data_IF_064253518220
#
_entry.id   IF_064253518220
#
_cell.length_a   1.000
_cell.length_b   1.000
_cell.length_c   1.000
_cell.angle_alpha   90.00
_cell.angle_beta   90.00
_cell.angle_gamma   90.00
#
_symmetry.space_group_name_H-M   'P 1'
#
loop_
_entity.id
_entity.type
_entity.pdbx_description
1 polymer ?
#
# COMPACT_ATOMS: atom_id res chain seq x y z
N UNK A 1 28.71 15.40 -10.27
CA UNK A 1 27.97 15.11 -9.00
C UNK A 1 27.27 16.28 -8.72
N UNK A 2 26.57 16.96 -9.32
CA UNK A 2 25.82 18.17 -9.32
C UNK A 2 24.94 18.09 -8.20
N UNK A 3 25.27 18.17 -6.68
CA UNK A 3 23.97 18.69 -5.34
C UNK A 3 23.23 19.28 -6.00
N UNK A 4 21.80 18.86 -5.99
CA UNK A 4 20.59 19.68 -5.73
C UNK A 4 21.10 20.09 -4.51
N UNK A 5 20.87 21.68 -4.70
CA UNK A 5 20.98 22.07 -2.96
C UNK A 5 19.89 22.27 -2.22
N UNK A 6 19.30 21.61 -1.03
CA UNK A 6 18.40 21.20 -0.28
C UNK A 6 17.78 22.09 0.00
N UNK A 7 17.43 23.20 -0.35
CA UNK A 7 17.29 24.74 -0.67
C UNK A 7 16.21 24.85 -1.63
N UNK A 8 16.19 23.91 -2.60
CA UNK A 8 15.22 24.08 -4.03
C UNK A 8 14.00 22.72 -3.78
N UNK A 9 13.80 21.97 -3.14
CA UNK A 9 13.12 20.79 -2.69
C UNK A 9 11.16 21.25 -2.15
N UNK A 10 10.50 22.09 -3.26
CA UNK A 10 9.24 21.79 -2.76
C UNK A 10 8.58 21.05 -2.13
N UNK A 11 8.50 20.60 -0.70
CA UNK A 11 7.84 19.65 0.05
C UNK A 11 6.84 20.21 0.21
N UNK A 12 5.58 19.27 0.21
CA UNK A 12 4.02 19.35 0.98
C UNK A 12 3.91 18.85 1.18
N UNK A 13 2.66 18.98 2.24
CA UNK A 13 1.95 18.22 2.89
C UNK A 13 0.48 18.06 2.94
N UNK A 14 -0.25 17.23 2.37
CA UNK A 14 -1.60 16.38 2.28
C UNK A 14 -2.48 16.11 3.32
N UNK A 15 -3.33 16.56 3.67
CA UNK A 15 -4.14 16.42 5.04
C UNK A 15 -5.47 16.18 4.85
N UNK A 16 -6.19 14.92 4.42
CA UNK A 16 -7.53 14.55 4.55
C UNK A 16 -8.27 14.51 5.41
N UNK A 17 -9.37 15.68 5.49
CA UNK A 17 -10.07 16.09 6.79
C UNK A 17 -11.53 15.93 6.67
N UNK A 18 -11.61 14.89 7.35
CA UNK A 18 -13.00 14.82 7.93
C UNK A 18 -13.54 14.11 9.17
N UNK A 19 -14.41 14.70 9.84
CA UNK A 19 -14.56 14.76 11.27
C UNK A 19 -13.14 14.49 12.41
N UNK A 20 -12.42 15.75 12.28
CA UNK A 20 -11.56 15.75 12.72
C UNK A 20 -11.27 17.27 13.17
N UNK A 21 -12.08 18.33 13.65
CA UNK A 21 -11.98 19.31 13.75
C UNK A 21 -11.15 20.12 15.59
N UNK A 22 -11.31 19.35 16.50
CA UNK A 22 -10.48 19.58 17.44
C UNK A 22 -9.18 18.76 17.35
N UNK A 23 -9.13 17.96 16.28
CA UNK A 23 -7.33 17.76 16.44
C UNK A 23 -6.35 18.57 15.23
N UNK A 24 -7.16 19.04 14.23
CA UNK A 24 -6.49 19.36 13.07
C UNK A 24 -5.81 20.92 13.51
N UNK A 25 -5.91 21.47 14.37
CA UNK A 25 -5.14 22.97 14.04
C UNK A 25 -3.72 22.27 15.01
N UNK A 26 -4.17 21.62 16.04
CA UNK A 26 -2.51 21.00 16.87
C UNK A 26 -1.92 20.01 15.60
N UNK A 27 -2.30 19.11 14.92
CA UNK A 27 -1.75 18.75 13.66
C UNK A 27 -1.04 19.71 13.13
N UNK A 28 -1.98 20.90 12.54
CA UNK A 28 -0.95 22.23 11.33
C UNK A 28 -0.08 22.46 12.32
N UNK A 29 -0.05 22.68 13.60
CA UNK A 29 0.90 23.96 14.36
C UNK A 29 2.05 23.35 14.55
N UNK A 30 2.40 21.60 14.59
CA UNK A 30 3.05 20.91 14.54
C UNK A 30 4.17 20.53 13.04
N UNK A 31 3.96 21.31 12.70
CA UNK A 31 4.10 20.70 11.18
C UNK A 31 5.35 22.00 10.72
N UNK A 32 6.46 21.26 10.85
CA UNK A 32 7.79 21.56 10.48
C UNK A 32 7.86 22.72 9.42
N UNK A 33 9.02 24.25 9.58
CA UNK A 33 8.94 25.05 8.68
C UNK A 33 9.51 24.34 7.65
N UNK A 34 9.86 23.51 7.44
CA UNK A 34 10.93 23.13 5.93
C UNK A 34 9.53 22.67 5.37
N UNK A 35 8.39 22.55 5.10
CA UNK A 35 7.04 22.16 4.69
C UNK A 35 7.04 23.74 3.95
N UNK A 36 6.91 23.26 2.78
CA UNK A 36 6.88 24.77 2.04
C UNK A 36 5.17 25.14 1.45
N UNK A 37 4.25 23.95 1.81
CA UNK A 37 3.03 24.22 1.57
C UNK A 37 2.30 23.21 2.32
N UNK A 38 1.00 23.51 2.74
CA UNK A 38 -0.48 22.48 3.77
C UNK A 38 -1.31 22.40 3.17
N UNK A 39 -1.93 21.34 2.45
CA UNK A 39 -2.92 21.16 1.12
C UNK A 39 -4.17 20.46 2.35
N UNK A 40 -4.98 21.40 3.34
CA UNK A 40 -6.31 20.71 3.88
C UNK A 40 -6.99 20.17 2.71
N UNK A 41 -7.58 19.15 2.76
CA UNK A 41 -8.88 18.91 1.74
C UNK A 41 -10.00 18.20 2.54
N UNK A 42 -11.04 19.14 2.66
CA UNK A 42 -12.10 18.73 3.72
C UNK A 42 -12.85 18.06 2.52
N UNK A 43 -13.72 17.01 3.05
CA UNK A 43 -14.41 16.03 2.21
C UNK A 43 -15.79 15.66 2.50
N UNK A 44 -16.49 17.07 2.23
CA UNK A 44 -17.79 17.16 2.82
C UNK A 44 -18.05 16.93 4.12
N UNK A 45 -17.03 17.59 4.69
CA UNK A 45 -16.76 16.84 6.59
C UNK A 45 -18.37 18.03 7.02
N UNK A 46 -18.76 17.04 7.91
CA UNK A 46 -20.69 17.27 8.43
C UNK A 46 -20.17 18.73 9.53
N UNK A 47 -18.74 18.40 10.36
CA UNK A 47 -18.37 19.11 10.99
C UNK A 47 -17.52 21.07 10.85
N UNK A 48 -17.46 21.23 9.03
CA UNK A 48 -17.00 21.96 8.33
C UNK A 48 -15.59 21.95 9.51
N UNK A 49 -14.60 21.24 8.77
CA UNK A 49 -13.56 21.00 9.72
C UNK A 49 -12.78 22.10 8.79
N UNK A 50 -12.87 22.27 7.50
CA UNK A 50 -12.18 22.95 6.53
C UNK A 50 -12.25 24.18 6.95
N UNK A 51 -13.89 25.09 7.46
CA UNK A 51 -13.79 25.82 7.52
C UNK A 51 -13.24 26.90 9.02
N UNK A 52 -13.30 25.31 9.94
CA UNK A 52 -12.48 25.69 11.05
C UNK A 52 -10.83 26.13 11.07
N UNK A 53 -10.53 25.29 9.78
CA UNK A 53 -9.17 25.55 9.03
C UNK A 53 -9.07 27.04 9.21
N UNK A 54 -9.84 27.51 8.26
CA UNK A 54 -9.63 29.15 7.40
C UNK A 54 -9.71 30.10 8.30
N UNK A 55 -11.13 29.96 9.44
CA UNK A 55 -10.85 30.59 10.40
C UNK A 55 -10.12 30.68 11.58
N UNK A 56 -9.43 29.30 11.96
CA UNK A 56 -8.56 29.60 13.23
C UNK A 56 -7.02 29.47 13.21
N UNK A 57 -7.10 28.76 11.82
CA UNK A 57 -5.28 28.81 11.68
C UNK A 57 -4.77 29.99 10.64
N UNK A 58 -3.69 30.41 11.07
CA UNK A 58 -2.63 31.59 10.49
C UNK A 58 -1.91 31.00 10.35
N UNK A 59 -1.16 30.01 10.10
CA UNK A 59 -0.23 29.22 9.02
C UNK A 59 -0.10 30.10 7.53
N UNK A 60 0.11 31.03 6.83
CA UNK A 60 0.33 31.27 5.57
C UNK A 60 0.24 30.02 4.26
N UNK A 61 0.84 28.88 5.04
CA UNK A 61 1.03 27.94 4.52
C UNK A 61 0.34 27.07 3.99
N UNK A 62 -1.17 26.92 4.73
CA UNK A 62 -2.12 26.23 4.78
C UNK A 62 -3.62 26.70 3.80
N UNK A 63 -4.07 25.96 3.06
CA UNK A 63 -5.07 26.10 1.72
C UNK A 63 -5.57 25.00 2.13
N UNK A 64 -6.87 25.36 1.65
CA UNK A 64 -8.07 24.39 1.76
C UNK A 64 -8.81 24.25 0.70
N UNK A 65 -8.95 22.74 0.26
CA UNK A 65 -10.00 22.37 -1.13
C UNK A 65 -11.09 21.88 0.07
N UNK A 66 -11.98 22.14 -0.84
CA UNK A 66 -13.53 21.68 -0.56
C UNK A 66 -14.13 20.64 -2.06
N UNK A 67 -14.58 19.51 -1.15
CA UNK A 67 -14.89 18.59 -1.71
C UNK A 67 -16.98 18.78 -1.59
N UNK A 68 -17.76 18.57 -2.68
CA UNK A 68 -19.11 18.62 -2.72
C UNK A 68 -19.97 17.76 -2.05
N UNK A 69 -19.10 16.36 -2.45
CA UNK A 69 -19.47 15.17 -1.89
C UNK A 69 -18.46 14.82 -1.14
N UNK A 70 -18.78 13.71 0.05
CA UNK A 70 -17.67 12.85 0.56
C UNK A 70 -16.88 11.97 -0.81
N UNK A 71 -15.76 11.82 -0.39
CA UNK A 71 -15.18 10.76 -1.72
C UNK A 71 -14.46 9.37 -1.15
N UNK A 72 -14.21 9.89 0.03
CA UNK A 72 -13.31 9.20 1.08
C UNK A 72 -11.56 9.54 1.19
N UNK A 73 -11.08 8.88 1.86
CA UNK A 73 -9.87 9.18 2.35
C UNK A 73 -8.84 9.27 0.65
N UNK A 74 -8.83 8.50 0.07
CA UNK A 74 -8.01 7.76 -1.35
C UNK A 74 -8.65 8.85 -2.33
N UNK A 75 -9.98 9.25 -2.22
CA UNK A 75 -10.43 10.65 -3.13
C UNK A 75 -9.89 12.02 -2.91
N UNK A 76 -10.20 12.34 -1.36
CA UNK A 76 -9.45 13.13 -0.85
C UNK A 76 -7.70 13.74 -1.32
N UNK A 77 -7.09 12.22 -1.03
CA UNK A 77 -5.51 11.93 -1.06
C UNK A 77 -5.44 12.94 -2.72
N UNK A 78 -6.50 11.97 -3.49
CA UNK A 78 -5.91 12.40 -5.03
C UNK A 78 -6.32 13.77 -5.46
N UNK A 79 -7.14 14.49 -4.80
CA UNK A 79 -7.48 16.05 -4.87
C UNK A 79 -6.61 16.45 -4.48
N UNK A 80 -5.85 16.08 -3.49
CA UNK A 80 -4.28 16.84 -2.26
C UNK A 80 -3.40 16.54 -3.61
N UNK A 81 -3.39 15.70 -3.83
CA UNK A 81 -1.82 15.06 -5.29
C UNK A 81 -2.02 15.67 -6.64
N UNK A 82 -3.26 15.98 -6.91
CA UNK A 82 -3.36 17.24 -7.90
C UNK A 82 -2.80 18.18 -8.08
N UNK A 83 -3.50 18.79 -6.63
CA UNK A 83 -2.92 20.47 -6.69
C UNK A 83 -1.26 20.48 -6.32
N UNK A 84 -0.78 18.98 -5.46
CA UNK A 84 0.49 19.06 -5.33
C UNK A 84 1.74 19.05 -6.43
N UNK A 85 1.24 18.53 -7.41
CA UNK A 85 1.61 17.88 -8.84
C UNK A 85 1.91 19.69 -9.90
N UNK A 86 0.40 20.19 -9.76
CA UNK A 86 0.36 21.43 -10.60
C UNK A 86 1.06 22.70 -9.73
N UNK A 87 1.04 22.39 -8.44
CA UNK A 87 2.72 23.05 -7.70
C UNK A 87 3.93 22.87 -7.74
N UNK A 88 4.24 21.75 -8.87
CA UNK A 88 5.66 21.13 -9.09
C UNK A 88 6.39 21.05 -7.56
N UNK A 89 5.51 19.84 -6.76
CA UNK A 89 6.31 19.35 -5.59
C UNK A 89 6.83 18.30 -6.10
N UNK A 90 8.49 18.74 -5.63
CA UNK A 90 9.58 17.39 -5.13
C UNK A 90 9.27 16.92 -4.54
N UNK A 91 8.47 16.74 -3.45
CA UNK A 91 7.54 15.73 -2.50
C UNK A 91 6.73 16.14 -1.55
N UNK A 92 5.84 14.69 -1.89
CA UNK A 92 4.96 14.81 -1.07
C UNK A 92 4.43 14.00 0.26
N UNK A 93 3.72 14.45 1.40
CA UNK A 93 3.91 14.34 2.69
C UNK A 93 2.03 13.46 3.12
N UNK A 94 2.22 12.31 3.10
CA UNK A 94 0.48 12.31 3.94
C UNK A 94 0.51 12.30 4.81
N UNK A 95 -0.01 13.14 5.82
CA UNK A 95 -0.85 12.85 7.39
C UNK A 95 -1.92 12.95 7.70
N UNK A 96 -2.51 12.31 8.70
CA UNK A 96 -3.91 12.35 8.94
C UNK A 96 -4.30 13.54 10.01
N UNK A 97 -5.50 13.59 9.78
CA UNK A 97 -5.82 14.94 10.65
C UNK A 97 -6.38 15.02 12.04
N UNK A 98 -6.28 13.31 12.30
CA UNK A 98 -6.51 13.07 14.08
C UNK A 98 -5.79 13.20 15.08
N UNK A 99 -4.58 13.21 14.62
CA UNK A 99 -3.36 13.74 15.96
C UNK A 99 -3.05 12.29 16.16
N UNK A 100 -2.79 11.18 15.86
CA UNK A 100 -2.77 10.25 15.90
C UNK A 100 -1.00 9.58 15.60
N UNK A 101 -0.83 10.72 14.36
CA UNK A 101 0.48 10.79 13.47
C UNK A 101 1.40 12.10 14.10
N UNK A 102 2.52 11.85 14.41
CA UNK A 102 3.50 13.13 15.04
C UNK A 102 4.18 13.84 13.59
N UNK A 103 3.41 14.68 13.66
CA UNK A 103 4.37 15.64 12.18
C UNK A 103 5.54 16.05 12.28
N UNK A 104 6.41 16.03 13.72
CA UNK A 104 7.31 16.01 13.94
C UNK A 104 8.84 15.66 13.45
N UNK A 105 8.05 14.39 12.85
CA UNK A 105 9.10 13.22 12.51
C UNK A 105 9.22 13.21 10.73
N UNK A 106 8.27 13.97 10.12
CA UNK A 106 8.47 14.08 8.52
C UNK A 106 9.29 14.10 7.36
N UNK A 107 10.90 14.69 8.65
CA UNK A 107 11.93 14.73 7.84
C UNK A 107 12.87 13.26 7.65
N UNK A 108 12.10 12.03 8.91
CA UNK A 108 12.74 10.66 8.56
C UNK A 108 11.36 10.50 7.20
N UNK A 109 10.56 10.52 7.27
CA UNK A 109 9.75 10.05 5.98
C UNK A 109 10.36 10.53 4.34
N UNK A 110 11.16 12.29 4.54
CA UNK A 110 11.53 12.65 3.47
C UNK A 110 12.93 12.08 3.12
N UNK A 111 13.70 12.21 4.15
CA UNK A 111 15.28 12.02 3.88
C UNK A 111 15.63 10.60 3.26
N UNK A 112 15.16 9.29 3.23
CA UNK A 112 15.35 8.66 2.12
C UNK A 112 14.92 9.29 0.52
N UNK A 113 14.04 9.99 0.47
CA UNK A 113 13.44 10.24 -0.73
C UNK A 113 14.51 11.13 -1.22
N UNK A 114 14.82 12.10 -0.66
CA UNK A 114 16.03 13.04 -0.86
C UNK A 114 17.03 12.69 -0.68
N UNK A 115 17.56 11.41 -0.60
CA UNK A 115 19.03 10.98 -0.58
C UNK A 115 18.66 9.72 -2.06
N UNK A 116 17.15 9.88 -2.48
CA UNK A 116 17.67 8.86 -3.93
C UNK A 116 17.48 7.35 -3.43
N UNK A 117 16.93 7.20 -1.74
CA UNK A 117 17.52 5.56 -1.54
C UNK A 117 15.81 5.14 -1.96
N UNK A 118 14.97 6.01 -1.56
CA UNK A 118 13.50 5.30 -1.94
C UNK A 118 12.60 6.54 -2.54
N UNK A 119 11.70 5.77 -3.60
CA UNK A 119 10.84 6.17 -4.57
C UNK A 119 9.30 6.95 -3.31
N UNK A 120 8.87 5.98 -2.02
CA UNK A 120 8.12 6.24 -1.53
C UNK A 120 8.64 5.80 -0.27
N UNK A 121 8.04 6.55 1.08
CA UNK A 121 8.26 6.00 2.40
C UNK A 121 7.02 5.69 2.89
N UNK A 122 6.74 4.68 3.91
CA UNK A 122 5.72 4.33 4.50
C UNK A 122 5.82 3.80 6.10
N UNK A 123 5.06 4.74 7.07
CA UNK A 123 5.33 4.54 8.53
C UNK A 123 4.88 2.96 8.98
N UNK A 124 5.32 2.87 10.05
CA UNK A 124 5.49 1.34 10.61
C UNK A 124 5.25 1.25 12.08
N UNK A 125 3.85 1.01 12.39
CA UNK A 125 3.90 1.17 13.83
C UNK A 125 3.97 0.14 14.57
N UNK A 126 4.50 -1.27 13.88
CA UNK A 126 4.42 -2.43 14.56
C UNK A 126 6.36 -2.40 14.79
N UNK A 127 7.42 -1.79 14.68
CA UNK A 127 8.57 -2.00 14.90
C UNK A 127 9.20 -1.78 16.30
N UNK A 128 8.38 -1.48 17.15
CA UNK A 128 8.35 -1.52 18.38
C UNK A 128 7.57 -2.77 18.88
N UNK A 129 7.84 -4.17 19.84
CA UNK A 129 7.04 -4.66 20.27
C UNK A 129 6.40 -4.50 21.39
N UNK A 130 6.66 -3.59 22.09
CA UNK A 130 5.52 -3.30 23.35
C UNK A 130 4.58 -2.56 22.84
N UNK A 131 4.57 -1.62 21.66
CA UNK A 131 2.95 -1.22 21.06
C UNK A 131 2.22 -2.81 20.80
N UNK A 132 2.87 -3.84 20.42
CA UNK A 132 1.81 -5.55 20.04
C UNK A 132 1.36 -5.82 21.48
N UNK A 133 2.45 -5.83 22.50
CA UNK A 133 1.87 -6.65 23.75
C UNK A 133 0.79 -5.85 24.58
N UNK A 134 -0.17 -4.34 23.70
CA UNK A 134 -0.63 -3.84 24.41
C UNK A 134 -2.31 -4.04 23.62
N UNK A 135 -1.80 -4.74 22.73
CA UNK A 135 -3.53 -4.85 21.58
C UNK A 135 -3.75 -6.52 22.02
N UNK A 136 -5.17 -6.33 21.77
CA UNK A 136 -5.84 -7.83 22.16
C UNK A 136 -5.40 -8.95 20.84
N UNK A 137 -5.48 -10.31 20.97
CA UNK A 137 -4.74 -11.26 20.70
C UNK A 137 -5.89 -11.18 18.96
N UNK A 138 -7.15 -11.15 19.11
CA UNK A 138 -8.21 -11.10 18.16
C UNK A 138 -7.81 -9.91 16.53
N UNK A 139 -6.87 -8.78 17.36
CA UNK A 139 -6.92 -7.70 16.46
C UNK A 139 -5.57 -7.80 15.83
N UNK A 140 -4.66 -8.14 16.59
CA UNK A 140 -3.02 -9.08 16.38
C UNK A 140 -3.19 -10.14 15.34
N UNK A 141 -4.33 -10.74 15.72
CA UNK A 141 -4.46 -12.06 14.11
C UNK A 141 -4.83 -11.31 12.79
N UNK A 142 -6.15 -10.39 13.18
CA UNK A 142 -6.45 -10.03 11.88
C UNK A 142 -5.62 -8.92 11.52
N UNK A 143 -4.86 -7.98 12.11
CA UNK A 143 -3.58 -7.43 11.37
C UNK A 143 -2.50 -7.95 10.61
N UNK A 144 -2.15 -9.11 11.39
CA UNK A 144 -1.44 -9.90 10.17
C UNK A 144 -1.68 -10.45 9.26
N UNK A 145 -3.33 -10.99 9.08
CA UNK A 145 -4.13 -11.44 8.28
C UNK A 145 -4.49 -10.87 7.03
N UNK A 146 -4.94 -8.97 7.53
CA UNK A 146 -4.82 -7.83 6.14
C UNK A 146 -3.17 -7.79 5.92
N UNK A 147 -2.54 -7.62 6.99
CA UNK A 147 -0.98 -7.47 6.51
C UNK A 147 -0.30 -8.37 5.26
N UNK A 148 -0.67 -10.10 5.80
CA UNK A 148 -0.31 -10.51 4.69
C UNK A 148 -1.45 -10.44 3.00
N UNK A 149 -2.43 -10.78 3.24
CA UNK A 149 -3.19 -9.87 2.26
C UNK A 149 -2.89 -9.38 0.88
N UNK A 150 -1.83 -7.82 1.64
CA UNK A 150 -1.98 -7.17 1.73
C UNK A 150 -0.40 -6.95 0.63
N UNK A 151 0.49 -8.26 1.38
CA UNK A 151 1.49 -7.96 0.70
C UNK A 151 1.08 -8.81 -0.47
N UNK A 152 0.18 -10.37 -0.54
CA UNK A 152 0.75 -11.05 -1.75
C UNK A 152 -0.24 -10.39 -2.78
N UNK A 153 -1.14 -9.15 -2.61
CA UNK A 153 -2.08 -8.53 -3.40
C UNK A 153 -0.78 -7.66 -4.20
N UNK A 154 -0.02 -6.61 -3.74
CA UNK A 154 0.93 -5.61 -3.78
C UNK A 154 2.36 -6.12 -4.01
N UNK A 155 2.85 -7.13 -3.97
CA UNK A 155 4.24 -7.62 -3.64
C UNK A 155 5.38 -7.00 -3.17
N UNK A 156 4.85 -5.96 -2.22
CA UNK A 156 5.97 -5.60 -1.36
C UNK A 156 6.30 -6.66 0.63
N UNK A 157 6.84 -7.72 0.19
CA UNK A 157 6.66 -8.65 1.18
C UNK A 157 7.26 -8.40 1.90
N UNK A 158 7.59 -6.66 2.31
CA UNK A 158 9.10 -6.51 3.43
C UNK A 158 8.12 -5.57 3.94
N UNK A 159 7.23 -4.85 3.51
CA UNK A 159 6.40 -3.66 4.25
C UNK A 159 5.62 -4.59 5.35
N UNK A 160 5.64 -4.31 6.61
CA UNK A 160 4.80 -4.73 7.97
C UNK A 160 3.42 -3.97 7.69
N UNK A 161 3.36 -2.51 7.40
CA UNK A 161 2.23 -1.91 7.69
C UNK A 161 1.68 -1.18 7.28
N UNK A 162 0.95 -2.23 6.07
CA UNK A 162 0.34 -1.68 4.44
C UNK A 162 -0.44 -0.72 4.89
N UNK A 163 -1.31 -0.29 5.47
CA UNK A 163 -2.80 0.12 5.92
C UNK A 163 -2.21 1.39 6.68
N UNK A 164 -0.81 2.14 7.00
CA UNK A 164 -0.34 2.89 8.04
C UNK A 164 -0.31 4.45 6.67
N UNK A 165 -1.38 5.74 7.13
CA UNK A 165 -1.61 6.64 6.47
C UNK A 165 -0.49 7.41 6.26
N UNK A 166 0.39 7.37 7.51
CA UNK A 166 1.89 8.46 6.97
C UNK A 166 2.68 8.32 6.23
N UNK A 167 2.70 8.73 5.05
CA UNK A 167 3.55 8.45 3.79
C UNK A 167 4.09 9.45 3.09
N UNK A 168 5.17 9.11 2.31
CA UNK A 168 5.98 10.08 2.12
C UNK A 168 6.03 9.59 0.23
N UNK A 169 5.68 10.09 -0.80
CA UNK A 169 6.27 9.85 -2.25
C UNK A 169 7.09 10.90 -2.93
N UNK A 170 8.23 10.49 -3.71
CA UNK A 170 8.53 11.91 -4.64
C UNK A 170 7.86 12.14 -5.75
N UNK A 171 7.89 13.49 -6.08
CA UNK A 171 6.95 14.04 -7.12
C UNK A 171 7.02 13.83 -8.46
N UNK A 172 8.30 13.48 -8.95
CA UNK A 172 8.25 12.27 -10.46
C UNK A 172 7.42 11.03 -10.10
N UNK A 173 7.58 10.28 -9.09
CA UNK A 173 7.16 9.34 -8.98
C UNK A 173 5.71 9.66 -8.60
N UNK A 174 4.78 10.47 -8.20
CA UNK A 174 3.29 10.62 -8.24
C UNK A 174 3.05 11.34 -9.45
N UNK A 175 3.66 11.80 -10.03
CA UNK A 175 3.70 12.16 -12.19
C UNK A 175 2.99 10.87 -12.70
N UNK A 176 3.82 10.24 -12.39
CA UNK A 176 3.65 8.38 -13.44
C UNK A 176 2.66 7.41 -13.08
N UNK A 177 1.85 7.95 -11.38
CA UNK A 177 0.67 7.00 -10.99
C UNK A 177 -0.78 7.49 -12.17
N UNK A 178 -1.74 6.47 -12.06
CA UNK A 178 -2.68 6.81 -12.66
C UNK A 178 -3.58 7.57 -11.52
N UNK A 179 -3.98 8.41 -11.44
CA UNK A 179 -3.97 8.99 -9.92
C UNK A 179 -6.09 9.13 -10.03
N UNK A 180 -6.32 9.00 -11.30
CA UNK A 180 -7.77 8.46 -11.63
C UNK A 180 -8.44 6.70 -11.19
N UNK A 181 -7.19 6.35 -11.09
CA UNK A 181 -7.88 4.41 -11.00
C UNK A 181 -7.67 4.43 -10.04
N UNK A 182 -6.59 5.07 -8.59
CA UNK A 182 -6.91 5.21 -7.35
C UNK A 182 -7.80 5.20 -6.54
N UNK A 183 -7.51 3.64 -5.87
CA UNK A 183 -9.10 3.51 -4.62
C UNK A 183 -9.24 4.56 -3.78
N UNK A 184 -10.72 4.76 -3.86
CA UNK A 184 -11.05 6.60 -3.48
C UNK A 184 -11.24 6.15 -1.93
N UNK A 185 -11.84 5.18 -1.34
CA UNK A 185 -11.73 4.50 0.01
C UNK A 185 -10.69 4.41 0.72
N UNK A 186 -11.06 3.52 1.86
CA UNK A 186 -10.36 2.68 2.97
C UNK A 186 -9.41 2.38 2.29
N UNK A 187 -9.28 1.49 1.25
CA UNK A 187 -8.14 0.68 0.26
C UNK A 187 -7.25 1.15 -0.43
N UNK A 188 -7.41 2.83 -0.07
CA UNK A 188 -6.06 3.70 -0.82
C UNK A 188 -4.97 3.16 -0.56
N UNK A 189 -4.59 3.08 0.39
CA UNK A 189 -3.10 2.74 0.92
C UNK A 189 -2.52 1.32 0.28
N UNK A 190 -3.21 0.20 0.67
CA UNK A 190 -3.18 -0.87 -0.30
C UNK A 190 -2.70 -0.44 -1.95
N UNK A 191 -3.60 -0.05 -2.60
CA UNK A 191 -3.69 0.19 -4.14
C UNK A 191 -2.51 1.43 -4.19
N UNK A 192 -2.16 2.65 -3.82
CA UNK A 192 -0.91 2.92 -3.54
C UNK A 192 0.21 1.75 -4.01
N UNK A 193 0.43 1.14 -2.69
CA UNK A 193 1.58 -0.14 -3.13
C UNK A 193 1.16 -0.77 -4.08
N UNK A 194 0.42 -1.24 -4.68
CA UNK A 194 -0.24 -2.12 -5.91
C UNK A 194 0.63 -1.22 -7.31
N UNK A 195 0.17 0.29 -6.91
CA UNK A 195 0.42 0.90 -8.49
C UNK A 195 1.97 0.95 -8.34
N UNK A 196 2.48 1.04 -7.29
CA UNK A 196 3.98 1.69 -7.07
C UNK A 196 4.65 0.31 -7.67
N UNK A 197 4.61 -1.16 -6.87
CA UNK A 197 5.22 -2.60 -7.78
C UNK A 197 4.91 -2.27 -8.98
N UNK A 198 3.53 -1.81 -9.94
CA UNK A 198 3.48 -1.66 -10.92
C UNK A 198 4.60 -0.93 -11.88
N UNK A 199 5.09 0.05 -10.78
CA UNK A 199 6.32 1.18 -11.84
C UNK A 199 7.40 0.88 -11.11
N UNK A 200 7.55 -0.90 -10.33
CA UNK A 200 9.03 -0.79 -9.83
C UNK A 200 9.72 -0.06 -8.75
N UNK A 201 8.57 0.98 -8.35
CA UNK A 201 9.54 1.71 -7.53
C UNK A 201 9.87 1.24 -6.13
N UNK A 202 10.83 1.97 -5.71
CA UNK A 202 11.26 1.54 -4.34
C UNK A 202 10.37 2.14 -3.02
N UNK A 203 10.24 1.37 -1.94
CA UNK A 203 9.17 1.66 -0.87
C UNK A 203 10.06 0.94 0.26
N UNK A 204 10.22 2.10 1.41
CA UNK A 204 10.91 1.71 2.42
C UNK A 204 9.65 2.11 3.70
N UNK A 205 9.87 0.53 4.99
CA UNK A 205 8.70 1.35 6.02
C UNK A 205 10.11 2.27 7.17
N UNK A 206 9.49 3.03 7.81
CA UNK A 206 9.59 4.16 8.51
C UNK A 206 9.37 4.16 10.09
N UNK A 207 10.07 3.30 10.88
CA UNK A 207 9.50 2.82 11.99
C UNK A 207 8.97 4.51 13.17
N UNK A 208 7.88 4.79 13.52
CA UNK A 208 6.87 5.18 14.36
C UNK A 208 6.20 5.06 15.25
N UNK A 209 6.21 5.74 16.11
CA UNK A 209 5.24 5.83 17.19
C UNK A 209 3.80 6.51 16.71
N UNK A 210 2.68 5.93 17.38
CA UNK A 210 1.71 5.90 17.35
C UNK A 210 0.84 5.84 18.52
N UNK A 211 0.33 7.41 18.46
CA UNK A 211 -0.55 7.66 19.94
C UNK A 211 -1.93 6.79 19.83
N UNK A 212 -2.29 5.99 20.73
CA UNK A 212 -3.47 5.12 20.54
C UNK A 212 -4.37 6.08 21.51
N UNK A 213 -5.20 7.33 21.29
CA UNK A 213 -6.29 7.23 22.04
C UNK A 213 -7.29 6.41 21.89
N UNK A 214 -8.05 6.11 23.00
CA UNK A 214 -9.09 4.84 23.41
C UNK A 214 -10.34 5.14 22.12
N UNK A 215 -10.17 5.80 21.02
CA UNK A 215 -11.29 5.39 20.19
C UNK A 215 -10.75 4.28 19.30
N UNK A 216 -12.22 3.63 19.80
CA UNK A 216 -12.71 2.54 19.45
C UNK A 216 -12.59 2.83 17.01
N UNK A 217 -11.91 1.70 17.27
CA UNK A 217 -11.75 1.62 15.65
C UNK A 217 -13.03 1.24 14.91
N UNK A 218 -13.63 2.17 13.95
CA UNK A 218 -14.89 2.05 13.68
C UNK A 218 -15.00 0.83 12.35
N UNK A 219 -13.83 0.18 11.89
CA UNK A 219 -13.92 -1.03 11.39
C UNK A 219 -13.95 -2.21 11.95
N UNK A 220 -14.95 -2.35 11.48
CA UNK A 220 -15.01 -4.22 11.93
C UNK A 220 -14.23 -5.19 11.20
N UNK A 221 -13.45 -5.82 11.48
CA UNK A 221 -12.35 -6.65 10.82
C UNK A 221 -12.83 -7.63 9.67
N UNK A 222 -14.30 -7.98 10.26
CA UNK A 222 -14.88 -8.97 8.81
C UNK A 222 -15.61 -7.88 8.03
N UNK A 223 -15.83 -6.90 8.08
CA UNK A 223 -16.39 -6.59 7.18
C UNK A 223 -15.60 -5.77 6.11
N UNK A 224 -13.92 -5.40 6.79
CA UNK A 224 -13.09 -5.03 6.13
C UNK A 224 -12.22 -6.24 5.16
N UNK A 225 -12.43 -7.24 5.62
CA UNK A 225 -11.77 -8.56 4.69
C UNK A 225 -12.81 -8.77 4.05
N UNK A 226 -13.89 -8.96 4.25
CA UNK A 226 -14.86 -9.08 2.44
C UNK A 226 -15.15 -8.03 1.57
N UNK A 227 -15.03 -7.30 1.99
CA UNK A 227 -15.15 -5.94 1.13
C UNK A 227 -13.94 -5.53 0.09
N UNK A 228 -12.40 -5.76 1.09
CA UNK A 228 -11.45 -5.94 0.41
C UNK A 228 -11.06 -7.02 -0.18
N UNK A 229 -11.41 -8.51 0.28
CA UNK A 229 -10.83 -9.61 -0.13
C UNK A 229 -10.83 -10.00 -1.66
N UNK A 230 -12.29 -9.49 -2.44
CA UNK A 230 -12.25 -9.42 -4.17
C UNK A 230 -10.85 -8.05 -4.47
N UNK A 231 -10.90 -7.14 -4.22
CA UNK A 231 -9.74 -6.38 -4.36
C UNK A 231 -8.48 -6.19 -4.31
N UNK A 232 -8.23 -7.19 -3.15
CA UNK A 232 -6.71 -7.44 -3.00
C UNK A 232 -6.45 -8.80 -4.08
N UNK A 233 -7.58 -9.83 -4.16
CA UNK A 233 -7.64 -10.97 -5.30
C UNK A 233 -7.23 -10.28 -6.55
N UNK A 234 -8.12 -9.49 -6.90
CA UNK A 234 -7.87 -8.48 -8.59
C UNK A 234 -6.78 -8.13 -8.28
N UNK A 235 -6.39 -7.12 -7.41
CA UNK A 235 -5.15 -6.69 -7.54
C UNK A 235 -3.58 -7.64 -7.49
N UNK A 236 -3.86 -8.94 -6.84
CA UNK A 236 -2.71 -9.67 -7.46
C UNK A 236 -3.02 -10.58 -8.82
N UNK A 237 -4.47 -10.63 -9.54
CA UNK A 237 -3.92 -11.29 -10.78
C UNK A 237 -3.42 -10.22 -11.38
N UNK A 238 -4.07 -9.21 -11.85
CA UNK A 238 -3.84 -7.75 -12.68
C UNK A 238 -2.35 -7.81 -12.02
N UNK A 239 -1.41 -7.88 -10.98
CA UNK A 239 0.24 -7.39 -10.68
C UNK A 239 1.03 -8.64 -11.40
N UNK A 240 0.43 -10.18 -11.25
CA UNK A 240 0.89 -11.25 -11.84
C UNK A 240 1.31 -11.11 -13.61
N UNK A 241 0.05 -11.16 -13.99
CA UNK A 241 -0.28 -11.01 -15.44
C UNK A 241 0.88 -9.67 -15.73
N UNK A 242 1.09 -8.16 -14.80
CA UNK A 242 1.26 -7.28 -15.25
C UNK A 242 2.99 -7.52 -15.38
N UNK A 243 3.50 -8.16 -14.42
CA UNK A 243 4.90 -8.18 -13.98
C UNK A 243 5.29 -9.47 -14.53
N UNK A 244 4.40 -10.29 -14.85
CA UNK A 244 5.55 -12.16 -15.23
C UNK A 244 4.71 -12.00 -16.72
N UNK A 245 4.14 -11.55 -17.21
CA UNK A 245 3.91 -11.60 -18.87
C UNK A 245 3.94 -10.62 -19.41
N UNK A 246 3.21 -9.43 -19.13
CA UNK A 246 3.23 -8.23 -19.86
C UNK A 246 4.78 -7.27 -20.11
N UNK A 247 5.35 -7.54 -18.83
CA UNK A 247 6.92 -6.74 -18.73
C UNK A 247 7.59 -7.07 -19.11
N UNK A 248 7.93 -8.64 -18.48
CA UNK A 248 9.37 -9.52 -18.38
C UNK A 248 8.16 -10.99 -18.14
N UNK A 249 9.34 -11.75 -19.43
CA UNK A 249 8.57 -13.19 -19.39
C UNK A 249 9.68 -14.30 -18.93
N UNK A 250 9.57 -14.62 -18.06
CA UNK A 250 10.96 -15.81 -17.34
C UNK A 250 10.34 -16.87 -16.91
N UNK A 251 11.51 -18.00 -16.28
CA UNK A 251 10.99 -19.10 -15.96
C UNK A 251 9.67 -18.79 -14.85
N UNK A 252 9.42 -18.23 -14.06
CA UNK A 252 8.41 -17.79 -12.67
C UNK A 252 7.05 -17.50 -13.09
N UNK A 253 6.94 -17.09 -15.08
CA UNK A 253 5.64 -16.94 -16.03
C UNK A 253 5.38 -18.18 -16.16
N UNK A 254 6.22 -19.35 -16.42
CA UNK A 254 5.99 -20.89 -16.98
C UNK A 254 5.24 -21.31 -15.80
N UNK A 255 6.22 -21.16 -14.44
CA UNK A 255 5.55 -21.64 -13.31
C UNK A 255 4.54 -21.14 -12.59
N UNK A 256 3.98 -20.14 -12.77
CA UNK A 256 2.43 -19.29 -12.91
C UNK A 256 1.01 -20.04 -13.67
N UNK A 257 1.32 -20.57 -14.27
CA UNK A 257 0.85 -21.20 -15.62
C UNK A 257 0.97 -22.71 -14.97
N UNK A 258 1.80 -23.57 -15.30
CA UNK A 258 1.98 -24.99 -15.17
C UNK A 258 1.41 -24.98 -13.54
N UNK A 259 1.94 -24.77 -13.04
CA UNK A 259 1.58 -25.07 -11.36
C UNK A 259 0.39 -25.29 -11.01
N UNK A 260 -0.49 -23.87 -11.06
CA UNK A 260 -2.09 -23.93 -11.20
C UNK A 260 -2.96 -25.38 -11.98
N UNK A 261 -2.25 -25.71 -13.35
CA UNK A 261 -2.92 -26.35 -14.06
C UNK A 261 -2.51 -27.73 -13.91
N UNK A 262 -0.55 -28.48 -13.03
CA UNK A 262 -0.86 -29.84 -12.63
C UNK A 262 -1.45 -29.57 -11.26
N UNK A 263 -1.57 -28.60 -10.45
CA UNK A 263 -2.85 -29.17 -9.21
C UNK A 263 -3.91 -29.31 -9.25
N UNK A 264 -4.50 -28.66 -10.42
CA UNK A 264 -6.16 -28.71 -10.84
C UNK A 264 -5.78 -29.82 -11.46
N UNK A 265 -5.49 -30.47 -12.76
CA UNK A 265 -5.04 -31.41 -13.24
C UNK A 265 -5.45 -32.90 -11.59
N UNK A 266 -4.40 -32.66 -11.27
CA UNK A 266 -3.84 -33.95 -9.92
C UNK A 266 -5.02 -34.05 -9.24
N UNK A 267 -5.80 -32.68 -8.60
CA UNK A 267 -7.33 -32.39 -7.75
C UNK A 267 -8.16 -33.01 -8.62
N UNK A 268 -8.36 -33.13 -9.67
CA UNK A 268 -9.77 -33.39 -10.57
C UNK A 268 -9.65 -34.86 -10.52
N UNK A 269 -8.48 -35.15 -11.28
CA UNK A 269 -8.02 -36.50 -11.63
C UNK A 269 -8.62 -37.20 -10.48
N UNK A 270 -7.63 -37.05 -8.95
CA UNK A 270 -7.94 -37.29 -8.34
C UNK A 270 -9.22 -37.90 -7.35
N UNK A 271 -9.66 -36.53 -7.37
CA UNK A 271 -11.42 -36.46 -6.59
C UNK A 271 -11.97 -37.62 -7.25
N UNK A 272 -12.06 -37.96 -9.00
CA UNK A 272 -13.02 -38.43 -9.87
C UNK A 272 -12.83 -39.91 -9.63
N UNK A 273 -11.77 -40.30 -9.51
CA UNK A 273 -10.69 -41.73 -9.12
C UNK A 273 -11.29 -42.04 -7.63
N UNK A 274 -11.20 -41.32 -7.25
CA UNK A 274 -11.37 -41.89 -5.63
C UNK A 274 -13.39 -42.09 -5.68
N UNK A 275 -13.55 -41.44 -6.07
CA UNK A 275 -15.41 -41.56 -6.26
C UNK A 275 -15.41 -42.87 -6.95
N UNK A 276 -14.57 -42.77 -8.73
CA UNK A 276 -15.17 -43.94 -8.81
C UNK A 276 -14.75 -45.49 -7.88
N UNK A 277 -13.95 -45.40 -7.06
CA UNK A 277 -12.66 -46.40 -6.66
C UNK A 277 -14.18 -46.64 -5.15
N UNK A 278 -14.92 -45.71 -4.66
CA UNK A 278 -15.55 -45.37 -3.98
C UNK A 278 -16.78 -46.93 -4.06
N UNK A 279 -17.65 -46.13 -5.26
CA UNK A 279 -18.76 -46.55 -6.15
C UNK A 279 -18.47 -48.38 -6.73
N UNK A 280 -17.65 -48.86 -7.15
CA UNK A 280 -17.20 -50.33 -7.19
C UNK A 280 -16.90 -50.72 -6.25
N UNK A 281 -16.44 -50.49 -5.26
CA UNK A 281 -15.70 -51.05 -3.87
C UNK A 281 -14.20 -51.41 -4.09
N UNK A 282 -13.18 -51.04 -5.38
CA UNK A 282 -12.47 -51.82 -5.72
C UNK A 282 -11.04 -50.49 -5.31
N UNK A 283 -9.99 -51.23 -4.81
CA UNK A 283 -8.70 -50.48 -4.56
C UNK A 283 -8.38 -49.45 -5.80
N UNK A 284 -8.11 -48.01 -5.84
CA UNK A 284 -7.28 -47.30 -6.91
C UNK A 284 -5.64 -48.37 -7.07
N UNK A 285 -5.09 -48.31 -8.32
CA UNK A 285 -3.98 -49.18 -8.55
C UNK A 285 -3.18 -47.72 -8.43
N UNK A 286 -1.88 -48.66 -8.25
CA UNK A 286 -0.82 -47.53 -8.12
C UNK A 286 -0.75 -46.25 -8.89
N UNK A 287 -0.38 -47.09 -9.65
CA UNK A 287 -0.47 -46.27 -11.12
C UNK A 287 -1.59 -44.74 -11.27
N UNK A 288 -2.45 -45.21 -11.16
CA UNK A 288 -3.38 -43.99 -10.51
C UNK A 288 -3.48 -43.30 -9.28
N UNK A 289 -3.11 -43.82 -8.47
CA UNK A 289 -2.30 -42.91 -7.33
C UNK A 289 -1.43 -41.87 -7.75
N UNK A 290 -0.34 -42.32 -8.36
CA UNK A 290 0.68 -41.65 -9.04
C UNK A 290 0.42 -40.82 -9.60
N UNK A 291 -0.74 -40.61 -10.82
CA UNK A 291 -1.05 -39.99 -11.41
C UNK A 291 -1.96 -39.07 -11.34
N UNK A 292 -2.32 -39.18 -9.95
CA UNK A 292 -3.28 -37.71 -9.04
C UNK A 292 -1.98 -37.18 -8.55
N UNK A 293 -1.36 -38.31 -7.48
CA UNK A 293 -0.08 -37.33 -6.83
C UNK A 293 0.90 -36.41 -7.01
N UNK A 294 1.65 -37.00 -8.30
CA UNK A 294 2.60 -36.36 -8.53
C UNK A 294 2.39 -34.74 -9.15
N UNK A 295 1.06 -34.85 -10.15
CA UNK A 295 0.69 -33.28 -10.32
C UNK A 295 0.61 -32.17 -9.80
N UNK A 296 -0.03 -33.17 -8.41
CA UNK A 296 0.04 -31.96 -7.14
C UNK A 296 1.33 -31.89 -6.85
N UNK A 297 1.92 -32.48 -6.40
CA UNK A 297 3.42 -32.25 -5.95
C UNK A 297 4.18 -31.30 -6.64
N UNK A 298 4.09 -31.75 -7.75
CA UNK A 298 5.16 -30.93 -8.89
C UNK A 298 4.20 -29.57 -9.12
N UNK A 299 2.67 -29.76 -9.22
CA UNK A 299 2.11 -28.17 -9.50
C UNK A 299 2.16 -27.34 -8.14
N UNK A 300 2.21 -27.97 -7.41
CA UNK A 300 2.10 -27.13 -5.77
C UNK A 300 4.03 -26.41 -5.56
N UNK A 301 5.00 -27.92 -6.40
CA UNK A 301 6.52 -27.04 -6.15
C UNK A 301 7.08 -25.71 -6.86
N UNK A 302 6.39 -26.10 -7.89
CA UNK A 302 5.94 -24.92 -9.01
C UNK A 302 5.65 -23.97 -8.45
N UNK A 303 4.39 -23.90 -8.06
CA UNK A 303 3.86 -22.39 -7.26
C UNK A 303 4.54 -21.78 -5.87
N UNK A 304 5.71 -22.65 -5.44
CA UNK A 304 6.27 -22.15 -4.41
C UNK A 304 7.38 -21.82 -4.82
N UNK A 305 8.09 -21.96 -6.16
CA UNK A 305 9.40 -21.39 -6.70
C UNK A 305 8.54 -20.22 -6.89
N UNK A 306 7.61 -20.28 -7.75
CA UNK A 306 6.89 -18.70 -8.47
C UNK A 306 6.56 -17.58 -7.15
N UNK A 307 6.43 -18.31 -6.47
CA UNK A 307 5.66 -17.48 -4.69
C UNK A 307 7.69 -17.05 -4.35
N UNK A 308 8.22 -17.52 -3.99
CA UNK A 308 9.52 -17.65 -3.72
C UNK A 308 10.44 -16.59 -4.64
N UNK A 309 10.33 -16.54 -6.24
CA UNK A 309 10.82 -15.71 -6.66
C UNK A 309 10.46 -14.26 -6.54
N UNK A 310 8.49 -14.38 -6.47
CA UNK A 310 8.04 -13.54 -6.36
C UNK A 310 8.55 -11.94 -5.00
N UNK A 311 8.83 -13.04 -4.19
CA UNK A 311 9.22 -12.54 -3.00
C UNK A 311 10.56 -11.89 -2.88
N UNK A 312 11.36 -12.11 -4.01
CA UNK A 312 12.86 -12.09 -4.04
C UNK A 312 13.07 -10.86 -5.27
N UNK A 313 11.80 -10.84 -6.05
CA UNK A 313 12.00 -10.05 -6.99
C UNK A 313 11.08 -8.67 -6.55
N UNK A 314 11.75 -8.05 -6.00
CA UNK A 314 12.04 -6.61 -5.09
C UNK A 314 12.19 -5.63 -6.18
N UNK A 315 11.98 -4.27 -6.42
CA UNK A 315 12.87 -3.30 -6.63
C UNK A 315 13.51 -3.08 -5.58
N UNK A 316 15.17 -2.71 -6.47
CA UNK A 316 16.81 -2.52 -5.68
C UNK A 316 17.11 -1.01 -6.18
N UNK A 317 16.56 -0.55 -6.99
CA UNK A 317 17.03 0.50 -7.78
C UNK A 317 15.75 1.71 -7.85
N UNK A 318 16.46 2.93 -7.13
CA UNK A 318 14.88 3.87 -7.29
C UNK A 318 14.58 4.51 -8.30
N UNK A 319 13.72 4.71 -8.87
CA UNK A 319 12.87 4.61 -9.83
C UNK A 319 13.59 6.26 -10.37
N UNK A 320 13.08 7.44 -9.21
CA UNK A 320 13.71 8.17 -9.84
C UNK A 320 15.02 9.19 -9.61
N UNK A 321 15.99 8.00 -9.57
CA UNK A 321 17.22 7.70 -10.28
C UNK A 321 18.03 7.60 -11.47
N UNK A 322 16.65 6.54 -11.61
CA UNK A 322 16.89 6.36 -13.43
C UNK A 322 16.30 6.84 -14.62
N UNK A 323 15.61 8.17 -13.49
CA UNK A 323 14.50 8.51 -14.27
C UNK A 323 15.79 9.99 -14.39
N UNK A 324 16.59 10.79 -13.52
CA UNK A 324 17.66 11.58 -13.62
C UNK A 324 18.52 10.92 -14.61
N UNK A 325 19.40 9.88 -14.69
CA UNK A 325 19.84 9.64 -15.14
C UNK A 325 19.74 9.62 -17.08
N UNK A 326 18.96 9.65 -17.43
CA UNK A 326 18.11 10.15 -18.69
C UNK A 326 18.02 11.35 -19.26
N UNK A 327 18.22 12.06 -18.07
CA UNK A 327 18.03 14.07 -18.39
C UNK A 327 19.63 14.38 -18.69
N UNK A 328 20.10 13.82 -18.56
CA UNK A 328 21.68 14.10 -18.89
C UNK A 328 22.25 13.31 -20.27
#
# INVERSE_FOLDING_TARGET
MSSKSESDSRILVVIPCFRAKDQVLDVLRRIPEQVSEIICVDDACPEATGKHIETQCQDPRVSVIYHEQNQGVGGAMVSGYKLALEKNASCVVKIDADGQMDPTIISRFLNPIIRGEADYTKGNRFYNLENLSSMPAIRVLGNAALSFMSKFSTGYWRIFDPNNGYTAIHGDILRLLPLQKISSGYFFETDMLFRLNTLRAVVIDIPMQSKYENEGSSLSIFKSVNEFGLKHLLNFFKRIIYNYFLRDFHLASLEWILGPCLLGYGLVFGIFKWNESIALGTSATAGTVMLAALPIIIGLQLLLSALNFDVDNKPLIPLQRLMENQQE
#
